data_IF_031960384354
#
_entry.id   IF_031960384354
#
_cell.length_a   1.000
_cell.length_b   1.000
_cell.length_c   1.000
_cell.angle_alpha   90.00
_cell.angle_beta   90.00
_cell.angle_gamma   90.00
#
_symmetry.space_group_name_H-M   'P 1'
#
loop_
_entity.id
_entity.type
_entity.pdbx_description
1 polymer ?
#
# COMPACT_ATOMS: atom_id res chain seq x y z
N UNK A 1 9.20 0.30 2.09
CA UNK A 1 8.32 -0.44 2.98
C UNK A 1 7.24 -1.35 2.18
N UNK A 2 6.25 -1.00 1.36
CA UNK A 2 5.45 -1.47 1.01
C UNK A 2 5.71 -2.14 -0.51
N UNK A 3 6.72 -1.88 -1.13
CA UNK A 3 7.59 -2.88 -1.82
C UNK A 3 7.57 -4.31 -2.23
N UNK A 4 7.25 -4.53 -1.27
CA UNK A 4 6.82 -6.15 -1.01
C UNK A 4 5.81 -6.36 -1.65
N UNK A 5 4.71 -5.68 -1.76
CA UNK A 5 3.02 -5.62 -2.17
C UNK A 5 3.76 -6.11 -3.97
N UNK A 6 4.55 -5.22 -4.60
CA UNK A 6 4.84 -5.34 -5.86
C UNK A 6 5.05 -6.55 -6.02
N UNK A 7 6.23 -7.34 -5.50
CA UNK A 7 6.96 -8.13 -5.42
C UNK A 7 6.05 -9.01 -5.30
N UNK A 8 4.73 -9.34 -4.00
CA UNK A 8 3.79 -10.48 -4.34
C UNK A 8 2.72 -10.07 -5.79
N UNK A 9 2.78 -9.14 -6.18
CA UNK A 9 1.88 -8.70 -7.39
C UNK A 9 2.50 -9.40 -8.03
N UNK A 10 3.72 -9.45 -8.60
CA UNK A 10 4.77 -9.57 -9.94
C UNK A 10 4.37 -11.72 -9.22
N UNK A 11 4.80 -11.72 -8.31
CA UNK A 11 5.34 -13.72 -7.96
C UNK A 11 3.71 -14.10 -8.51
N UNK A 12 2.68 -13.28 -7.98
CA UNK A 12 1.18 -13.46 -8.48
C UNK A 12 1.37 -14.39 -10.15
N UNK A 13 1.34 -12.85 -11.25
CA UNK A 13 1.08 -13.32 -11.99
C UNK A 13 2.37 -13.84 -12.80
N UNK A 14 3.38 -14.02 -12.70
CA UNK A 14 4.04 -15.10 -13.28
C UNK A 14 3.94 -16.50 -12.96
N UNK A 15 3.62 -16.85 -11.78
CA UNK A 15 3.02 -18.28 -11.28
C UNK A 15 1.73 -18.01 -12.31
N UNK A 16 0.68 -17.30 -12.47
CA UNK A 16 -0.39 -17.68 -13.60
C UNK A 16 0.42 -17.73 -14.91
N UNK A 17 1.38 -17.10 -15.34
CA UNK A 17 1.42 -17.45 -16.87
C UNK A 17 2.61 -18.73 -17.08
N UNK A 18 3.01 -19.23 -15.88
CA UNK A 18 3.72 -20.09 -16.15
C UNK A 18 2.55 -21.46 -15.89
N UNK A 19 1.98 -21.08 -14.90
CA UNK A 19 0.54 -22.21 -15.10
C UNK A 19 -0.08 -22.51 -16.41
N UNK A 20 -0.71 -21.48 -16.85
CA UNK A 20 -1.13 -21.50 -18.28
C UNK A 20 -0.66 -22.23 -19.18
N UNK A 21 0.64 -21.54 -19.43
CA UNK A 21 2.06 -22.61 -20.22
C UNK A 21 1.20 -23.86 -20.09
N UNK A 22 1.96 -24.69 -18.67
CA UNK A 22 1.81 -25.93 -18.83
C UNK A 22 0.64 -26.57 -18.86
N UNK A 23 -0.94 -25.81 -18.59
CA UNK A 23 -1.95 -26.19 -18.96
C UNK A 23 -2.21 -26.64 -20.54
N UNK A 24 -1.75 -25.50 -21.21
CA UNK A 24 -2.23 -25.22 -22.91
C UNK A 24 -0.77 -27.18 -23.22
N UNK A 25 0.02 -27.14 -22.92
CA UNK A 25 1.10 -28.29 -22.94
C UNK A 25 -0.04 -29.63 -22.54
N UNK A 26 -0.35 -29.79 -21.66
CA UNK A 26 -0.61 -30.85 -21.31
C UNK A 26 -1.69 -31.08 -21.57
N UNK A 27 -2.40 -30.08 -21.98
CA UNK A 27 -3.79 -30.21 -23.24
C UNK A 27 -3.22 -30.48 -24.42
N UNK A 28 -2.55 -30.28 -25.12
CA UNK A 28 -2.14 -30.16 -26.28
C UNK A 28 -1.53 -31.93 -26.47
N UNK A 29 -0.59 -32.73 -25.34
CA UNK A 29 -1.04 -33.82 -25.00
C UNK A 29 -1.63 -34.57 -24.94
N UNK A 30 -2.34 -34.16 -23.81
CA UNK A 30 -3.75 -34.90 -24.12
C UNK A 30 -4.80 -35.17 -25.20
N UNK A 31 -5.03 -34.20 -26.02
CA UNK A 31 -5.53 -34.30 -27.00
C UNK A 31 -4.68 -35.38 -28.13
N UNK A 32 -3.62 -35.06 -28.15
CA UNK A 32 -2.97 -36.52 -29.13
C UNK A 32 -3.00 -37.80 -28.62
N UNK A 33 -3.12 -37.90 -27.66
CA UNK A 33 -3.14 -39.23 -26.79
C UNK A 33 -4.24 -39.79 -26.30
N UNK A 34 -5.44 -39.00 -26.16
CA UNK A 34 -6.24 -39.43 -25.94
C UNK A 34 -7.94 -39.36 -26.32
N UNK A 35 -8.57 -39.97 -26.34
CA UNK A 35 -10.00 -39.96 -26.93
C UNK A 35 -11.47 -40.32 -25.91
N UNK A 36 -12.45 -39.10 -26.04
CA UNK A 36 -13.80 -40.13 -25.60
C UNK A 36 -13.47 -39.62 -24.23
N UNK A 37 -14.39 -40.85 -22.79
CA UNK A 37 -14.40 -40.57 -21.78
C UNK A 37 -12.73 -40.16 -21.11
N UNK A 38 -11.80 -40.45 -21.44
CA UNK A 38 -10.46 -40.39 -20.70
C UNK A 38 -9.84 -39.17 -21.24
N UNK A 39 -10.22 -38.35 -22.62
CA UNK A 39 -9.78 -36.80 -23.25
C UNK A 39 -10.61 -35.97 -21.92
N UNK A 40 -11.74 -36.09 -21.79
CA UNK A 40 -12.59 -35.56 -20.95
C UNK A 40 -11.88 -35.30 -19.59
N UNK A 41 -11.69 -36.67 -18.77
CA UNK A 41 -11.08 -36.98 -17.63
C UNK A 41 -9.81 -36.47 -17.81
N UNK A 42 -9.11 -36.54 -18.41
CA UNK A 42 -7.81 -35.97 -18.06
C UNK A 42 -7.50 -33.93 -18.09
N UNK A 43 -8.42 -33.82 -19.16
CA UNK A 43 -8.40 -32.60 -19.77
C UNK A 43 -9.23 -31.69 -17.87
N UNK A 44 -10.20 -32.11 -17.33
CA UNK A 44 -10.69 -32.44 -16.02
C UNK A 44 -9.50 -32.34 -15.15
N UNK A 45 -8.42 -33.06 -15.13
CA UNK A 45 -7.58 -33.49 -14.24
C UNK A 45 -6.42 -32.30 -14.10
N UNK A 46 -6.11 -31.67 -15.35
CA UNK A 46 -5.11 -30.75 -15.84
C UNK A 46 -5.96 -29.51 -15.34
N UNK A 47 -6.74 -29.41 -15.49
CA UNK A 47 -7.72 -27.79 -15.54
C UNK A 47 -7.62 -28.06 -13.48
N UNK A 48 -8.14 -28.63 -12.85
CA UNK A 48 -8.06 -28.96 -11.68
C UNK A 48 -6.54 -28.57 -11.09
N UNK A 49 -5.54 -29.12 -11.63
CA UNK A 49 -4.20 -28.99 -10.78
C UNK A 49 -3.58 -27.02 -11.55
N UNK A 50 -4.14 -26.62 -12.82
CA UNK A 50 -4.18 -25.35 -12.63
C UNK A 50 -4.63 -24.07 -11.79
N UNK A 51 -6.02 -25.03 -11.90
CA UNK A 51 -7.19 -24.11 -11.04
C UNK A 51 -6.52 -24.65 -9.11
N UNK A 52 -6.04 -25.13 -8.68
CA UNK A 52 -5.10 -25.15 -7.18
C UNK A 52 -4.00 -24.51 -7.35
N UNK A 53 -3.13 -24.74 -8.41
CA UNK A 53 -1.66 -24.22 -7.91
C UNK A 53 -2.04 -22.46 -8.05
N UNK A 54 -3.28 -21.64 -9.19
CA UNK A 54 -3.40 -20.02 -9.00
C UNK A 54 -3.99 -20.29 -7.79
N UNK A 55 -5.33 -20.90 -7.24
CA UNK A 55 -5.94 -20.35 -5.85
C UNK A 55 -4.55 -20.63 -4.77
N UNK A 56 -3.87 -21.46 -4.61
CA UNK A 56 -2.70 -21.60 -3.88
C UNK A 56 -1.74 -20.31 -3.67
N UNK A 57 -1.31 -19.77 -4.94
CA UNK A 57 -0.04 -18.75 -5.31
C UNK A 57 -0.89 -17.25 -4.95
N UNK A 58 -2.36 -17.38 -5.27
CA UNK A 58 -3.33 -16.12 -5.30
C UNK A 58 -3.40 -16.07 -3.56
N UNK A 59 -3.62 -17.17 -2.80
CA UNK A 59 -4.02 -16.98 -1.02
C UNK A 59 -2.28 -16.15 -0.49
N UNK A 60 -1.34 -17.03 -0.48
CA UNK A 60 -0.35 -17.06 -0.40
C UNK A 60 -0.02 -15.60 -0.99
N UNK A 61 0.13 -15.26 -2.00
CA UNK A 61 0.83 -13.42 -2.43
C UNK A 61 -0.13 -12.30 -1.71
N UNK A 62 -1.43 -12.77 -1.93
CA UNK A 62 -2.29 -11.46 -0.77
C UNK A 62 -2.20 -11.71 0.48
N UNK A 63 -2.33 -12.84 1.15
CA UNK A 63 -1.98 -12.72 2.67
C UNK A 63 -0.57 -12.23 3.33
N UNK A 64 0.37 -12.02 2.04
CA UNK A 64 1.78 -11.20 2.55
C UNK A 64 1.03 -9.79 1.83
N UNK A 65 0.75 -9.55 1.16
CA UNK A 65 0.22 -8.12 0.93
C UNK A 65 -0.43 -7.29 2.27
N UNK A 66 -1.45 -8.24 2.58
CA UNK A 66 -2.06 -7.83 3.48
C UNK A 66 -1.00 -7.98 5.21
N UNK A 67 -0.17 -8.64 5.35
CA UNK A 67 0.85 -8.84 6.17
C UNK A 67 1.69 -7.52 6.37
N UNK A 68 2.02 -7.05 5.05
CA UNK A 68 2.80 -5.53 5.09
C UNK A 68 2.16 -4.58 5.71
N UNK A 69 0.75 -4.19 5.00
CA UNK A 69 0.13 -3.18 5.43
C UNK A 69 -0.55 -3.52 7.03
N UNK A 70 -0.65 -4.15 7.93
CA UNK A 70 -0.58 -4.84 8.89
C UNK A 70 0.41 -4.55 9.82
N UNK A 71 1.47 -4.51 9.29
CA UNK A 71 2.55 -4.40 9.81
C UNK A 71 2.96 -2.36 9.75
N UNK A 72 2.55 -1.70 8.77
CA UNK A 72 2.31 -0.36 8.39
C UNK A 72 1.44 0.18 9.52
N UNK A 73 0.55 -0.32 9.45
CA UNK A 73 -0.45 0.36 10.27
C UNK A 73 -0.10 0.11 11.75
N UNK A 74 0.78 -0.85 12.41
CA UNK A 74 1.17 -1.25 13.41
C UNK A 74 2.27 -0.60 14.16
N UNK A 75 3.24 -0.21 13.20
CA UNK A 75 4.02 1.04 13.09
C UNK A 75 3.66 2.44 13.23
N UNK A 76 2.61 2.82 12.55
CA UNK A 76 2.30 4.25 12.44
C UNK A 76 1.09 4.22 14.39
N UNK A 77 0.61 3.23 14.08
CA UNK A 77 0.15 3.53 15.42
C UNK A 77 1.30 3.10 17.24
N UNK A 78 2.03 2.76 17.08
CA UNK A 78 3.38 2.89 17.84
C UNK A 78 4.04 4.20 17.59
N UNK A 79 4.51 4.72 16.77
CA UNK A 79 4.16 6.08 16.68
C UNK A 79 4.01 6.93 17.36
N UNK A 80 2.38 7.16 16.90
CA UNK A 80 1.23 8.28 17.84
C UNK A 80 1.23 7.95 19.59
N UNK A 81 1.68 6.68 19.68
CA UNK A 81 1.84 6.10 21.04
C UNK A 81 3.02 6.47 21.79
N UNK A 82 3.79 6.78 21.56
CA UNK A 82 4.79 7.55 21.90
C UNK A 82 4.64 8.86 22.76
N UNK A 83 5.34 8.71 24.12
CA UNK A 83 5.23 9.93 25.30
C UNK A 83 5.86 10.85 24.56
N UNK A 84 4.61 12.05 25.00
CA UNK A 84 5.15 13.18 24.41
C UNK A 84 6.42 13.81 25.73
N UNK A 85 7.32 14.37 25.19
CA UNK A 85 8.43 15.04 26.28
C UNK A 85 7.62 15.61 27.20
N UNK A 86 8.14 15.55 28.20
CA UNK A 86 7.71 16.12 29.51
C UNK A 86 7.68 17.75 30.16
N UNK A 87 8.71 18.21 29.22
CA UNK A 87 9.21 19.68 28.97
C UNK A 87 8.41 20.29 27.64
N UNK A 88 8.00 19.36 26.99
CA UNK A 88 7.21 19.62 25.51
C UNK A 88 6.36 21.27 26.02
N UNK A 89 5.49 21.02 27.09
CA UNK A 89 4.64 21.78 27.12
C UNK A 89 4.88 23.14 27.46
N UNK A 90 5.85 23.02 28.21
CA UNK A 90 5.91 24.78 28.99
C UNK A 90 7.24 25.12 27.94
N UNK A 91 8.02 24.11 26.86
CA UNK A 91 8.57 25.14 25.61
C UNK A 91 7.48 25.64 24.87
N UNK A 92 6.39 24.85 24.43
CA UNK A 92 5.09 25.75 23.68
C UNK A 92 4.84 26.78 24.10
N UNK A 93 4.72 27.01 25.21
CA UNK A 93 4.01 27.71 26.20
C UNK A 93 5.29 29.45 26.21
N UNK A 94 5.96 28.57 26.56
CA UNK A 94 7.16 29.59 26.19
C UNK A 94 7.24 30.72 24.83
N UNK A 95 7.34 29.31 23.89
CA UNK A 95 7.25 30.00 22.27
C UNK A 95 6.11 30.74 22.29
N UNK A 96 5.10 30.13 22.74
CA UNK A 96 3.87 31.27 22.48
C UNK A 96 3.68 32.52 23.17
N UNK A 97 4.65 33.02 24.23
CA UNK A 97 4.21 34.09 24.71
C UNK A 97 5.90 34.80 24.24
N UNK A 98 6.69 34.56 23.56
CA UNK A 98 7.05 35.37 22.53
C UNK A 98 6.39 36.34 21.20
N UNK A 99 6.96 37.52 21.81
CA UNK A 99 5.61 38.03 20.45
C UNK A 99 6.30 38.43 18.89
N UNK A 100 7.88 37.65 18.80
CA UNK A 100 8.31 37.12 17.22
C UNK A 100 9.13 36.30 17.66
N UNK A 101 9.04 35.00 17.84
CA UNK A 101 9.97 34.27 17.76
C UNK A 101 11.03 34.46 16.24
N UNK A 102 12.20 34.26 16.98
CA UNK A 102 13.16 34.52 15.99
C UNK A 102 13.53 32.82 14.84
N UNK A 103 14.37 33.45 13.79
CA UNK A 103 13.80 31.54 12.74
C UNK A 103 14.85 31.05 13.57
N UNK A 104 16.14 30.95 14.29
CA UNK A 104 16.77 30.24 15.05
C UNK A 104 15.98 29.63 16.65
N UNK A 105 15.22 30.59 17.18
CA UNK A 105 14.52 29.78 18.38
C UNK A 105 13.33 28.86 17.67
N UNK A 106 12.90 29.10 16.83
CA UNK A 106 12.38 28.26 15.84
C UNK A 106 12.57 27.00 15.50
N UNK A 107 13.76 26.83 14.86
CA UNK A 107 14.60 25.85 14.22
C UNK A 107 15.01 24.73 15.48
N UNK A 108 15.50 25.97 16.73
CA UNK A 108 15.76 25.01 17.97
C UNK A 108 14.79 24.19 18.60
N UNK A 109 13.42 24.66 18.47
CA UNK A 109 12.51 24.06 18.84
C UNK A 109 11.63 22.72 17.71
N UNK A 110 11.62 23.16 17.26
CA UNK A 110 11.24 22.17 15.91
C UNK A 110 12.36 21.41 15.97
N UNK A 111 13.68 21.49 15.75
CA UNK A 111 14.49 20.28 16.21
C UNK A 111 14.03 19.45 17.10
N UNK A 112 13.77 19.80 18.10
CA UNK A 112 14.04 19.46 19.36
C UNK A 112 13.12 18.23 19.89
N UNK A 113 11.92 18.38 18.93
CA UNK A 113 11.12 17.89 18.72
C UNK A 113 10.50 16.82 17.68
N UNK A 114 10.93 17.31 16.68
CA UNK A 114 10.61 16.86 15.53
C UNK A 114 10.67 15.40 15.14
N UNK A 115 10.74 14.60 15.99
CA UNK A 115 10.50 13.09 16.28
C UNK A 115 9.58 12.92 16.98
N UNK A 116 9.02 13.70 17.82
CA UNK A 116 7.85 12.73 18.28
C UNK A 116 6.20 13.63 17.36
N UNK A 117 5.45 12.90 16.88
CA UNK A 117 4.62 13.21 16.03
C UNK A 117 3.57 14.11 17.31
N UNK A 118 2.69 13.88 18.23
CA UNK A 118 2.11 14.87 18.74
C UNK A 118 2.63 15.92 18.97
N UNK A 119 3.98 16.53 19.54
CA UNK A 119 4.59 17.58 19.88
C UNK A 119 5.08 18.47 18.09
N UNK A 120 5.42 17.38 17.47
CA UNK A 120 5.33 18.33 16.18
C UNK A 120 4.52 18.49 15.09
N UNK A 121 3.72 17.91 15.72
CA UNK A 121 2.28 18.47 15.03
C UNK A 121 1.50 19.50 16.15
N UNK A 122 1.54 19.61 17.38
CA UNK A 122 1.56 21.01 17.92
C UNK A 122 2.14 22.40 17.51
N UNK A 123 3.47 22.02 17.39
CA UNK A 123 4.58 22.84 16.31
C UNK A 123 3.85 23.45 15.39
N UNK A 124 3.38 22.71 14.47
CA UNK A 124 2.65 22.80 12.98
C UNK A 124 1.78 23.69 12.92
N UNK A 125 0.79 23.18 14.23
CA UNK A 125 -0.41 24.03 14.63
C UNK A 125 -0.07 25.56 14.57
N UNK A 126 0.82 25.58 15.09
CA UNK A 126 0.89 27.09 16.19
C UNK A 126 1.68 28.23 15.04
N UNK A 127 2.80 27.64 14.57
CA UNK A 127 3.13 27.91 13.17
C UNK A 127 2.59 28.09 11.68
N UNK A 128 1.34 27.37 11.75
CA UNK A 128 0.42 27.27 10.57
C UNK A 128 1.90 26.41 9.58
N UNK A 129 2.46 26.02 9.92
CA UNK A 129 3.26 25.03 8.84
C UNK A 129 2.39 23.55 8.22
N UNK A 130 2.47 23.14 6.89
CA UNK A 130 2.18 21.93 6.93
C UNK A 130 2.03 21.00 7.72
N UNK A 131 1.14 19.83 8.30
CA UNK A 131 0.82 19.12 8.98
C UNK A 131 0.85 18.01 8.80
N UNK A 132 1.58 17.01 9.70
CA UNK A 132 2.20 15.73 8.92
C UNK A 132 0.73 15.08 8.46
N UNK A 133 0.55 13.52 7.78
CA UNK A 133 -1.12 12.82 7.90
C UNK A 133 -0.84 12.45 9.08
N UNK A 134 -1.92 12.11 9.34
CA UNK A 134 -2.51 11.64 10.56
C UNK A 134 -2.80 10.09 10.54
N UNK A 135 -2.73 8.88 11.49
CA UNK A 135 -3.06 7.52 11.41
C UNK A 135 -4.10 7.09 10.85
N UNK A 136 -5.78 8.45 10.98
CA UNK A 136 -6.43 7.82 10.68
C UNK A 136 -6.94 7.87 8.71
N UNK A 137 -5.58 8.75 8.45
CA UNK A 137 -5.47 8.94 7.07
C UNK A 137 -4.79 7.70 6.50
N UNK A 138 -3.56 7.60 7.19
CA UNK A 138 -2.88 6.05 7.19
C UNK A 138 -3.65 5.16 6.88
N UNK A 139 -4.68 4.79 7.93
CA UNK A 139 -5.39 3.91 8.10
C UNK A 139 -6.37 3.77 6.87
N UNK A 140 -7.03 4.80 6.05
CA UNK A 140 -7.87 4.84 5.25
C UNK A 140 -7.28 4.67 3.85
N UNK A 141 -6.30 4.89 3.58
CA UNK A 141 -4.99 4.88 2.40
C UNK A 141 -4.69 3.53 2.78
N UNK A 142 -4.39 2.64 3.81
CA UNK A 142 -4.39 1.32 3.89
C UNK A 142 -5.86 0.61 3.48
N UNK A 143 -7.05 0.81 4.23
CA UNK A 143 -8.28 0.55 3.40
C UNK A 143 -8.02 0.59 2.18
N UNK A 144 -8.11 1.57 1.51
CA UNK A 144 -8.06 1.86 -0.23
C UNK A 144 -7.25 0.78 -0.80
N UNK A 145 -6.06 0.49 -0.29
CA UNK A 145 -4.94 -0.62 -0.72
C UNK A 145 -5.51 -1.88 -0.88
N UNK A 146 -6.16 -2.43 0.77
CA UNK A 146 -6.52 -3.23 0.73
C UNK A 146 -7.65 -3.64 -0.35
N UNK A 147 -8.24 -2.88 -0.67
CA UNK A 147 -9.58 -2.96 -1.58
C UNK A 147 -9.04 -3.17 -2.93
N UNK A 148 -8.36 -2.24 -3.72
CA UNK A 148 -7.74 -2.22 -4.21
C UNK A 148 -6.77 -3.84 -5.14
N UNK A 149 -6.41 -4.28 -3.76
CA UNK A 149 -5.43 -5.71 -4.20
C UNK A 149 -6.20 -6.88 -3.72
N UNK A 150 -7.45 -6.74 -2.75
CA UNK A 150 -8.96 -7.68 -3.28
C UNK A 150 -8.94 -7.89 -4.74
N UNK A 151 -9.35 -6.51 -5.32
CA UNK A 151 -9.99 -6.94 -6.89
C UNK A 151 -8.98 -6.94 -7.83
N UNK A 152 -7.88 -6.54 -7.11
CA UNK A 152 -6.36 -7.52 -8.30
C UNK A 152 -6.55 -8.86 -8.43
N UNK A 153 -6.69 -9.77 -7.05
CA UNK A 153 -6.30 -11.12 -6.67
C UNK A 153 -7.62 -11.51 -6.77
N UNK A 154 -9.01 -11.15 -6.98
CA UNK A 154 -9.99 -11.81 -6.91
C UNK A 154 -11.01 -11.26 -8.03
N UNK A 155 -11.15 -10.21 -7.91
CA UNK A 155 -11.82 -9.76 -9.35
C UNK A 155 -11.46 -9.40 -10.75
N UNK A 156 -10.11 -9.26 -11.01
CA UNK A 156 -9.08 -8.73 -12.67
C UNK A 156 -8.63 -10.50 -12.75
N UNK A 157 -8.83 -10.72 -14.27
CA UNK A 157 -8.19 -11.42 -14.86
C UNK A 157 -6.22 -10.49 -14.72
N UNK A 158 -5.72 -11.96 -14.18
CA UNK A 158 -4.10 -11.30 -13.72
C UNK A 158 -3.45 -11.15 -15.05
N UNK A 159 -3.93 -11.93 -15.99
CA UNK A 159 -3.49 -11.30 -17.73
C UNK A 159 -3.50 -9.96 -17.99
N UNK A 160 -4.55 -9.22 -17.21
CA UNK A 160 -5.31 -7.79 -17.84
C UNK A 160 -4.46 -6.54 -17.31
N UNK A 161 -4.59 -5.76 -18.05
CA UNK A 161 -4.20 -4.67 -18.30
C UNK A 161 -4.07 -3.84 -17.17
N UNK A 162 -5.41 -3.94 -15.77
CA UNK A 162 -5.19 -3.24 -15.10
C UNK A 162 -4.66 -4.07 -13.79
N UNK A 163 -4.24 -5.80 -14.15
CA UNK A 163 -3.49 -5.76 -12.61
C UNK A 163 -1.93 -5.13 -13.51
N UNK A 164 -1.28 -5.63 -14.55
CA UNK A 164 -0.19 -4.78 -15.21
C UNK A 164 0.05 -3.37 -14.38
N UNK A 165 -0.99 -2.55 -14.13
CA UNK A 165 -0.51 -1.21 -14.15
C UNK A 165 -0.90 -1.17 -12.43
N UNK A 166 -1.14 -1.95 -11.72
CA UNK A 166 -0.87 -2.39 -10.11
C UNK A 166 0.25 -2.59 -10.02
N UNK A 167 1.24 -3.57 -10.80
CA UNK A 167 2.37 -4.05 -10.80
C UNK A 167 3.45 -2.61 -11.22
N UNK A 168 3.30 -2.49 -11.90
CA UNK A 168 3.99 -0.87 -12.54
C UNK A 168 3.53 0.40 -12.31
N UNK A 169 2.58 0.53 -11.79
CA UNK A 169 2.05 1.75 -11.04
C UNK A 169 3.01 2.53 -9.61
N UNK A 170 2.84 3.62 -10.04
CA UNK A 170 3.06 5.08 -9.20
C UNK A 170 2.30 5.13 -7.99
N UNK A 171 0.91 4.41 -8.10
CA UNK A 171 0.05 4.36 -6.91
C UNK A 171 0.43 4.02 -5.46
N UNK A 172 1.58 2.62 -5.61
CA UNK A 172 2.05 2.34 -4.37
C UNK A 172 3.45 2.86 -4.22
N UNK A 173 3.96 3.67 -5.13
CA UNK A 173 5.08 4.65 -4.44
C UNK A 173 4.94 5.73 -3.95
N UNK A 174 3.86 6.72 -3.99
CA UNK A 174 3.35 7.78 -3.47
C UNK A 174 2.97 7.32 -2.44
N UNK A 175 2.20 6.09 -1.69
CA UNK A 175 1.80 5.82 -0.46
C UNK A 175 3.57 5.59 -0.28
N UNK A 176 4.10 4.25 -0.66
CA UNK A 176 5.59 4.46 0.18
C UNK A 176 6.23 5.07 0.83
N UNK A 177 5.99 6.81 -0.03
CA UNK A 177 7.00 7.99 0.55
C UNK A 177 6.45 8.64 1.92
N UNK A 178 5.16 8.28 1.58
CA UNK A 178 4.59 8.92 3.46
C UNK A 178 4.44 8.17 4.17
N UNK A 179 4.43 6.81 4.31
CA UNK A 179 4.09 6.25 5.28
C UNK A 179 5.62 5.65 5.61
N UNK A 180 6.34 5.60 4.97
CA UNK A 180 7.72 5.47 5.28
C UNK A 180 8.03 6.53 6.07
N UNK A 181 8.45 7.98 5.35
CA UNK A 181 8.32 9.35 5.95
C UNK A 181 7.93 9.24 7.61
N UNK A 182 6.92 8.55 7.49
CA UNK A 182 5.70 8.54 8.85
C UNK A 182 6.15 7.66 10.04
N UNK A 183 6.68 6.85 9.64
CA UNK A 183 6.95 5.39 10.27
C UNK A 183 8.47 5.90 11.00
N UNK A 184 9.52 6.33 9.74
CA UNK A 184 10.91 6.64 10.39
C UNK A 184 11.06 7.91 11.07
N UNK A 185 9.33 9.02 11.70
CA UNK A 185 9.53 10.20 11.96
C UNK A 185 9.60 11.32 11.42
N UNK A 186 10.42 11.12 10.17
CA UNK A 186 10.17 12.53 9.27
C UNK A 186 8.99 12.74 9.05
N UNK A 187 8.62 13.60 9.67
CA UNK A 187 7.11 14.26 9.52
C UNK A 187 7.02 15.20 8.70
N UNK A 188 7.96 16.08 8.69
CA UNK A 188 8.23 16.96 6.98
C UNK A 188 7.91 16.74 5.97
N UNK A 189 8.28 15.58 5.92
CA UNK A 189 8.45 14.88 4.75
C UNK A 189 6.81 13.59 4.50
N UNK A 190 6.32 13.60 5.31
CA UNK A 190 5.23 12.68 5.97
C UNK A 190 3.47 13.76 5.29
N UNK A 191 3.82 14.37 4.56
CA UNK A 191 1.94 15.43 4.14
C UNK A 191 1.79 14.69 3.07
N UNK A 192 0.97 14.98 3.09
CA UNK A 192 -0.46 14.88 2.00
C UNK A 192 -0.21 15.38 1.07
N UNK A 193 0.30 15.05 -0.55
CA UNK A 193 0.04 15.93 -1.78
C UNK A 193 -0.83 16.08 -1.77
N UNK A 194 -1.91 17.49 -2.19
CA UNK A 194 -3.16 17.42 -3.07
C UNK A 194 -3.58 17.07 -3.86
N UNK A 195 -2.20 16.66 -4.39
CA UNK A 195 -2.92 15.85 -5.85
C UNK A 195 -3.03 14.45 -5.95
N UNK A 196 -3.32 13.70 -4.75
CA UNK A 196 -3.30 12.25 -5.19
C UNK A 196 -5.09 11.86 -4.75
N UNK A 197 -5.80 13.11 -4.57
CA UNK A 197 -7.15 12.86 -4.26
C UNK A 197 -7.78 12.64 -5.61
N UNK A 198 -8.07 13.72 -6.67
CA UNK A 198 -8.02 13.42 -7.94
C UNK A 198 -8.00 13.05 -8.92
N UNK A 199 -6.95 12.28 -9.27
CA UNK A 199 -7.13 11.16 -10.32
C UNK A 199 -7.40 10.09 -10.09
N UNK A 200 -8.06 8.99 -9.28
CA UNK A 200 -8.31 8.25 -8.29
C UNK A 200 -9.80 8.01 -8.96
N UNK A 201 -10.78 9.24 -9.15
CA UNK A 201 -12.14 9.00 -9.29
C UNK A 201 -12.44 9.85 -11.06
N UNK A 202 -11.60 10.30 -11.61
CA UNK A 202 -11.76 10.48 -13.22
C UNK A 202 -11.73 8.75 -13.56
N UNK A 203 -10.73 8.37 -13.14
CA UNK A 203 -10.26 6.99 -14.38
C UNK A 203 -12.18 5.65 -14.20
N UNK A 204 -12.12 6.09 -13.18
CA UNK A 204 -13.77 5.28 -12.75
C UNK A 204 -15.05 5.62 -13.57
N UNK A 205 -15.02 7.07 -13.88
CA UNK A 205 -15.70 7.67 -14.44
C UNK A 205 -15.86 7.30 -16.25
N UNK A 206 -15.41 7.35 -16.55
CA UNK A 206 -14.76 7.04 -18.19
C UNK A 206 -15.31 5.66 -18.67
N UNK A 207 -15.23 4.07 -18.17
CA UNK A 207 -15.50 3.15 -18.32
C UNK A 207 -16.56 2.52 -18.31
N UNK A 208 -17.64 3.43 -17.49
CA UNK A 208 -19.51 3.17 -17.49
C UNK A 208 -20.36 3.35 -18.58
N UNK A 209 -19.37 4.05 -19.64
CA UNK A 209 -20.51 4.13 -21.03
C UNK A 209 -19.64 3.71 -22.28
N UNK A 210 -19.54 2.40 -22.73
CA UNK A 210 -19.38 1.20 -23.47
C UNK A 210 -20.20 -0.02 -23.05
#
# INVERSE_FOLDING_TARGET
MIEGIGIALQSYHDTAISAKAILESAIAQINANYIGAMLAEKTKEAKEIYNSTLAESRTENYDACLAILDEVAGQAKKIVEQPVPSDFISTLEALKQMKEPTKTEIETVVGAYKNNYFAYRAICDFLKLPKPVTVDVINDDIADIKSGLYKCFYSYNVEAYRFRNWIEGNILASYDEVFRAFCEGRFEDAVQSEQGKDDGIEAEKLNNNG
#
